data_IF_981639557135
#
_entry.id   IF_981639557135
#
_cell.length_a   1.000
_cell.length_b   1.000
_cell.length_c   1.000
_cell.angle_alpha   90.00
_cell.angle_beta   90.00
_cell.angle_gamma   90.00
#
_symmetry.space_group_name_H-M   'P 1'
#
loop_
_entity.id
_entity.type
_entity.pdbx_description
1 polymer ?
#
# COMPACT_ATOMS: atom_id res chain seq x y z
N UNK A 1 -24.92 -8.39 3.95
CA UNK A 1 -23.55 -6.83 4.29
C UNK A 1 -22.71 -6.57 3.32
N UNK A 2 -22.81 -6.29 2.00
CA UNK A 2 -22.04 -6.21 1.21
C UNK A 2 -21.55 -4.83 0.91
N UNK A 3 -22.03 -3.83 1.62
CA UNK A 3 -22.35 -2.48 0.94
C UNK A 3 -21.34 -1.42 1.76
N UNK A 4 -20.25 -1.91 2.62
CA UNK A 4 -19.37 -0.92 3.24
C UNK A 4 -17.90 -1.42 2.56
N UNK A 5 -17.68 -2.36 1.86
CA UNK A 5 -16.55 -2.33 1.05
C UNK A 5 -16.46 -2.16 -0.45
N UNK A 6 -17.59 -1.79 -0.68
CA UNK A 6 -17.94 -0.66 -1.79
C UNK A 6 -17.29 0.29 -2.03
N UNK A 7 -17.55 1.35 -0.84
CA UNK A 7 -16.89 2.65 -0.10
C UNK A 7 -15.43 2.82 -0.07
N UNK A 8 -14.57 2.02 -0.06
CA UNK A 8 -13.11 1.81 0.04
C UNK A 8 -12.47 1.94 -1.14
N UNK A 9 -13.64 0.87 -1.73
CA UNK A 9 -13.07 0.95 -3.45
C UNK A 9 -13.04 1.87 -4.30
N UNK A 10 -14.35 2.92 -4.35
CA UNK A 10 -14.84 3.84 -4.89
C UNK A 10 -14.12 5.05 -4.90
N UNK A 11 -13.52 5.42 -2.94
CA UNK A 11 -12.70 6.40 -2.98
C UNK A 11 -11.34 6.39 -3.23
N UNK A 12 -10.74 5.26 -3.52
CA UNK A 12 -9.29 4.71 -3.85
C UNK A 12 -9.37 4.95 -5.42
N UNK A 13 -10.63 4.89 -5.91
CA UNK A 13 -10.64 4.23 -7.63
C UNK A 13 -11.16 5.80 -7.96
N UNK A 14 -11.46 6.70 -7.14
CA UNK A 14 -12.23 8.21 -7.96
C UNK A 14 -11.14 8.58 -8.85
N UNK A 15 -10.16 8.78 -8.45
CA UNK A 15 -9.03 9.15 -9.57
C UNK A 15 -8.79 8.60 -10.72
N UNK A 16 -9.69 7.18 -10.80
CA UNK A 16 -9.73 6.35 -12.22
C UNK A 16 -10.71 6.78 -12.94
N UNK A 17 -11.75 7.08 -12.32
CA UNK A 17 -13.07 7.66 -12.90
C UNK A 17 -12.97 9.22 -12.82
N UNK A 18 -12.02 10.30 -13.09
CA UNK A 18 -11.46 11.98 -13.32
C UNK A 18 -11.57 11.93 -14.58
N UNK A 19 -12.45 12.88 -15.12
CA UNK A 19 -12.31 12.47 -16.59
C UNK A 19 -11.01 13.38 -17.25
N UNK A 20 -10.33 13.72 -16.16
CA UNK A 20 -9.21 14.64 -16.25
C UNK A 20 -8.06 13.44 -16.84
N UNK A 21 -7.55 12.30 -16.32
CA UNK A 21 -6.93 11.65 -15.86
C UNK A 21 -7.28 10.71 -17.31
N UNK A 22 -8.49 10.35 -17.15
CA UNK A 22 -9.33 9.03 -18.16
C UNK A 22 -8.92 10.03 -19.46
N UNK A 23 -9.26 11.11 -19.92
CA UNK A 23 -8.72 11.57 -21.51
C UNK A 23 -7.22 11.85 -21.04
N UNK A 24 -6.88 12.08 -20.27
CA UNK A 24 -5.42 12.76 -20.81
C UNK A 24 -4.64 11.07 -21.25
N UNK A 25 -5.00 9.99 -20.55
CA UNK A 25 -4.38 8.36 -20.79
C UNK A 25 -5.12 7.74 -21.97
N UNK A 26 -6.47 8.11 -22.43
CA UNK A 26 -7.44 7.61 -23.85
C UNK A 26 -7.12 8.34 -24.96
N UNK A 27 -6.31 9.05 -25.06
CA UNK A 27 -6.65 10.05 -26.06
C UNK A 27 -5.64 10.13 -27.63
N UNK A 28 -5.25 9.04 -27.22
CA UNK A 28 -3.92 9.07 -28.65
C UNK A 28 -3.69 8.02 -29.23
N UNK A 29 -3.72 6.30 -28.66
CA UNK A 29 -3.14 5.16 -29.66
C UNK A 29 -3.90 3.98 -28.40
N UNK A 30 -4.76 3.11 -29.35
CA UNK A 30 -5.36 1.58 -28.54
C UNK A 30 -3.97 0.73 -27.64
N UNK A 31 -2.31 0.86 -28.32
CA UNK A 31 -1.51 0.06 -27.26
C UNK A 31 -1.50 0.62 -26.38
N UNK A 32 -1.26 2.22 -26.10
CA UNK A 32 -0.94 2.24 -25.07
C UNK A 32 -2.25 2.24 -23.92
N UNK A 33 -3.57 2.05 -24.03
CA UNK A 33 -4.25 1.83 -23.33
C UNK A 33 -4.56 0.38 -22.52
N UNK A 34 -3.88 -0.93 -23.57
CA UNK A 34 -3.68 -2.13 -23.18
C UNK A 34 -2.62 -2.35 -22.29
N UNK A 35 -1.62 -1.83 -22.30
CA UNK A 35 -0.39 -1.34 -21.32
C UNK A 35 -0.87 -0.71 -20.30
N UNK A 36 -1.56 0.15 -19.95
CA UNK A 36 -1.57 0.83 -19.03
C UNK A 36 -2.79 0.00 -18.02
N UNK A 37 -3.57 -0.21 -18.72
CA UNK A 37 -4.84 -1.38 -18.31
C UNK A 37 -4.11 -2.57 -17.48
N UNK A 38 -3.02 -3.10 -18.09
CA UNK A 38 -2.48 -4.22 -17.40
C UNK A 38 -1.48 -3.66 -16.12
N UNK A 39 -1.03 -2.60 -15.97
CA UNK A 39 0.21 -1.87 -15.04
C UNK A 39 -0.87 -1.80 -14.04
N UNK A 40 -2.24 -1.32 -14.27
CA UNK A 40 -3.21 -0.69 -13.31
C UNK A 40 -3.64 -2.38 -12.97
N UNK A 41 -3.82 -2.94 -13.71
CA UNK A 41 -4.66 -4.53 -13.21
C UNK A 41 -3.56 -5.10 -12.12
N UNK A 42 -1.94 -4.85 -12.34
CA UNK A 42 -1.03 -5.22 -11.58
C UNK A 42 -0.46 -4.51 -10.22
N UNK A 43 -1.09 -3.62 -10.31
CA UNK A 43 -0.68 -2.49 -9.30
C UNK A 43 -2.13 -2.94 -8.04
N UNK A 44 -3.23 -3.20 -8.52
CA UNK A 44 -4.20 -3.63 -8.00
C UNK A 44 -4.45 -5.09 -7.82
N UNK A 45 -3.93 -5.94 -8.12
CA UNK A 45 -3.30 -7.28 -7.64
C UNK A 45 -2.24 -7.07 -6.21
N UNK A 46 -1.12 -6.16 -6.08
CA UNK A 46 -0.60 -5.94 -5.57
C UNK A 46 -1.45 -5.84 -4.25
N UNK A 47 -1.85 -4.86 -4.48
CA UNK A 47 -2.55 -3.39 -3.37
C UNK A 47 -3.71 -4.79 -2.48
N UNK A 48 -4.19 -5.52 -3.34
CA UNK A 48 -5.47 -6.92 -2.83
C UNK A 48 -4.33 -7.77 -1.73
N UNK A 49 -3.59 -8.54 -2.67
CA UNK A 49 -2.15 -9.24 -2.10
C UNK A 49 -1.94 -8.78 -0.14
N UNK A 50 -1.20 -7.18 -0.60
CA UNK A 50 -0.96 -6.43 0.70
C UNK A 50 -2.15 -6.44 1.58
N UNK A 51 -3.19 -6.18 1.50
CA UNK A 51 -4.68 -6.34 2.13
C UNK A 51 -5.20 -7.69 2.88
N UNK A 52 -5.12 -8.43 1.94
CA UNK A 52 -5.07 -10.07 2.49
C UNK A 52 -4.00 -10.20 3.24
N UNK A 53 -2.77 -10.12 3.09
CA UNK A 53 -1.39 -10.18 4.03
C UNK A 53 -1.47 -9.81 5.31
N UNK A 54 -2.50 -8.90 5.61
CA UNK A 54 -2.03 -8.38 6.89
C UNK A 54 -3.45 -8.71 7.49
N UNK A 55 -4.61 -8.34 6.46
CA UNK A 55 -5.73 -9.08 7.38
C UNK A 55 -5.51 -10.57 8.09
N UNK A 56 -5.04 -11.36 7.21
CA UNK A 56 -4.39 -12.73 7.51
C UNK A 56 -3.31 -12.73 8.70
N UNK A 57 -2.80 -12.10 8.92
CA UNK A 57 -1.76 -11.52 10.08
C UNK A 57 -2.71 -11.65 10.97
N UNK A 58 -3.80 -10.43 11.02
CA UNK A 58 -4.68 -9.83 11.97
C UNK A 58 -5.12 -11.18 12.61
N UNK A 59 -6.34 -11.80 11.94
CA UNK A 59 -6.68 -13.39 12.27
C UNK A 59 -5.89 -13.92 12.85
N UNK A 60 -5.09 -14.84 12.48
CA UNK A 60 -3.80 -15.91 13.05
C UNK A 60 -3.44 -15.59 14.66
N UNK A 61 -2.92 -13.89 14.54
CA UNK A 61 -2.73 -13.36 15.78
C UNK A 61 -3.46 -12.84 16.88
N UNK A 62 -4.77 -12.82 16.37
CA UNK A 62 -5.63 -11.97 17.35
C UNK A 62 -5.36 -10.58 17.40
N UNK A 63 -4.67 -9.93 16.85
CA UNK A 63 -3.74 -8.40 16.99
C UNK A 63 -4.95 -7.71 16.30
N UNK A 64 -4.75 -6.21 16.60
CA UNK A 64 -4.93 -5.11 15.94
C UNK A 64 -3.88 -4.02 15.67
N UNK A 65 -4.30 -3.72 14.65
CA UNK A 65 -3.03 -2.82 13.76
C UNK A 65 -3.47 -0.98 13.88
N UNK A 66 -2.58 -0.40 14.11
CA UNK A 66 -2.44 0.74 14.20
C UNK A 66 -2.87 1.86 12.88
N UNK A 67 -3.82 2.51 13.42
CA UNK A 67 -5.08 2.58 11.54
C UNK A 67 -4.77 4.11 11.82
N UNK A 68 -5.99 5.00 11.18
CA UNK A 68 -5.94 6.20 10.79
C UNK A 68 -5.82 6.93 12.22
N UNK A 69 -5.51 8.04 12.90
CA UNK A 69 -5.62 8.65 13.80
C UNK A 69 -4.96 7.71 15.02
N UNK A 70 -4.34 6.79 14.92
CA UNK A 70 -3.64 5.73 15.80
C UNK A 70 -4.78 4.51 16.47
N UNK A 71 -6.14 4.43 15.51
CA UNK A 71 -7.38 3.65 15.85
C UNK A 71 -6.77 2.41 15.82
N UNK A 72 -6.99 1.44 16.79
CA UNK A 72 -6.74 0.41 15.83
C UNK A 72 -7.99 -0.32 15.06
N UNK A 73 -7.93 -0.69 14.22
CA UNK A 73 -8.20 -1.63 13.10
C UNK A 73 -7.89 -2.96 12.96
N UNK A 74 -9.25 -4.21 12.57
CA UNK A 74 -9.03 -5.43 12.31
C UNK A 74 -8.96 -5.43 10.76
N UNK A 75 -8.92 -4.42 10.44
CA UNK A 75 -9.28 -4.07 8.47
C UNK A 75 -8.42 -3.49 7.99
N UNK A 76 -7.09 -3.29 8.10
CA UNK A 76 -6.16 -2.41 7.41
C UNK A 76 -6.23 -2.22 5.58
N UNK A 77 -5.89 -1.19 5.74
CA UNK A 77 -5.86 -1.42 3.90
C UNK A 77 -3.82 -0.88 3.61
N UNK A 78 -3.72 -1.03 2.67
CA UNK A 78 -2.80 -0.95 1.61
C UNK A 78 -2.29 0.64 1.51
N UNK A 79 -3.68 1.17 1.42
CA UNK A 79 -3.05 2.47 1.37
C UNK A 79 -2.76 3.47 3.00
N UNK A 80 -3.40 2.75 3.83
CA UNK A 80 -3.16 2.82 5.72
C UNK A 80 -1.28 2.23 5.76
N UNK A 81 -1.06 1.55 5.03
CA UNK A 81 -0.08 1.02 5.06
C UNK A 81 1.12 2.13 4.55
N UNK A 82 0.77 2.14 3.15
CA UNK A 82 1.47 3.13 2.48
C UNK A 82 1.86 4.60 2.84
N UNK A 83 1.11 5.26 3.34
CA UNK A 83 1.03 6.62 4.05
C UNK A 83 2.02 6.37 5.35
N UNK A 84 1.88 5.48 5.75
CA UNK A 84 2.53 5.57 7.41
C UNK A 84 4.64 4.97 7.04
N UNK A 85 4.61 5.07 5.67
CA UNK A 85 6.02 4.85 5.48
C UNK A 85 6.38 6.03 4.42
N UNK A 86 5.39 6.56 3.82
CA UNK A 86 5.92 7.90 3.09
C UNK A 86 6.81 9.10 3.37
N UNK A 87 7.02 9.08 5.05
CA UNK A 87 7.98 9.90 5.40
C UNK A 87 9.15 9.43 5.99
N UNK A 88 9.32 8.05 5.35
CA UNK A 88 10.49 7.16 6.09
C UNK A 88 11.70 7.72 4.63
N UNK A 89 12.61 7.89 5.63
CA UNK A 89 14.03 8.42 4.68
C UNK A 89 15.24 7.20 4.99
N UNK A 90 15.29 6.44 3.81
CA UNK A 90 16.76 6.13 3.62
C UNK A 90 18.04 6.62 2.87
N UNK A 91 18.85 6.86 3.29
CA UNK A 91 20.53 7.51 3.30
C UNK A 91 21.30 6.36 2.51
N UNK A 92 21.54 6.56 1.40
CA UNK A 92 23.18 5.90 0.61
C UNK A 92 24.16 6.41 0.74
N UNK A 93 24.99 5.89 1.29
CA UNK A 93 26.35 6.21 0.86
C UNK A 93 27.11 5.20 0.65
N UNK A 94 27.47 4.98 -0.68
CA UNK A 94 28.47 4.64 -1.74
C UNK A 94 27.39 2.97 -1.62
N UNK A 95 27.64 1.85 -0.93
CA UNK A 95 27.19 0.30 -0.55
C UNK A 95 26.05 0.43 0.57
N UNK A 96 26.56 1.46 1.41
CA UNK A 96 25.21 1.32 2.68
C UNK A 96 24.33 2.17 1.91
N UNK A 97 23.35 1.30 2.88
CA UNK A 97 22.09 2.02 2.66
C UNK A 97 21.77 2.25 4.70
N UNK A 98 21.36 3.27 5.22
CA UNK A 98 21.08 3.49 6.22
C UNK A 98 19.51 4.08 6.16
N UNK A 99 18.25 4.49 7.90
CA UNK A 99 17.39 4.58 7.93
C UNK A 99 18.11 5.63 8.72
N UNK A 100 17.44 7.08 7.72
CA UNK A 100 17.65 8.57 8.42
C UNK A 100 17.12 8.41 10.06
N UNK A 101 15.95 8.07 10.27
CA UNK A 101 15.79 7.46 11.84
C UNK A 101 14.95 6.21 11.78
N UNK A 102 14.83 5.29 13.12
CA UNK A 102 14.71 4.63 13.33
C UNK A 102 13.50 4.23 13.43
N UNK A 103 12.55 3.03 12.63
CA UNK A 103 11.54 2.96 12.48
C UNK A 103 10.84 2.96 14.01
N UNK A 104 9.80 3.43 13.59
CA UNK A 104 8.87 3.20 14.35
C UNK A 104 7.94 1.96 14.85
N UNK A 105 7.15 1.54 16.09
CA UNK A 105 6.38 0.67 16.49
C UNK A 105 5.58 -0.02 15.26
N UNK A 106 4.51 1.06 15.08
CA UNK A 106 4.01 1.26 14.02
C UNK A 106 4.13 0.71 12.73
N UNK A 107 5.29 1.12 11.91
CA UNK A 107 5.97 0.60 11.05
C UNK A 107 6.63 -0.89 11.49
N UNK A 108 7.10 -1.04 12.27
CA UNK A 108 7.54 -2.43 12.42
C UNK A 108 6.05 -3.82 12.31
N UNK A 109 5.56 -3.24 13.18
CA UNK A 109 4.10 -4.01 13.08
C UNK A 109 3.78 -4.37 11.55
N UNK A 110 3.84 -3.25 10.46
CA UNK A 110 3.52 -3.57 9.28
C UNK A 110 4.33 -4.50 8.50
N UNK A 111 5.19 -4.04 8.91
CA UNK A 111 6.54 -5.17 7.97
C UNK A 111 6.14 -6.47 8.66
N UNK A 112 6.08 -6.73 9.85
CA UNK A 112 5.82 -8.13 10.40
C UNK A 112 4.73 -8.73 9.70
N UNK A 113 3.15 -8.02 9.50
CA UNK A 113 2.00 -8.06 9.03
C UNK A 113 2.36 -8.77 7.55
N UNK A 114 3.22 -8.20 7.11
CA UNK A 114 3.82 -8.69 5.21
C UNK A 114 4.68 -9.58 5.34
N UNK A 115 5.25 -10.50 6.45
CA UNK A 115 6.43 -11.01 6.71
C UNK A 115 7.65 -10.31 6.28
N UNK A 116 7.51 -9.07 6.27
CA UNK A 116 9.13 -8.14 5.45
C UNK A 116 9.45 -7.78 7.07
N UNK A 117 11.33 -7.95 6.79
CA UNK A 117 11.87 -7.59 7.90
C UNK A 117 12.46 -6.20 8.12
N UNK A 118 12.92 -5.72 8.68
CA UNK A 118 13.48 -4.32 8.74
C UNK A 118 14.96 -4.00 7.64
N UNK A 119 15.38 -4.92 7.37
CA UNK A 119 16.71 -5.17 6.86
C UNK A 119 16.69 -5.08 5.24
N UNK A 120 15.72 -5.18 4.63
CA UNK A 120 14.90 -4.80 3.51
C UNK A 120 15.43 -3.19 3.04
N UNK A 121 15.40 -2.23 4.68
CA UNK A 121 16.22 -0.86 3.81
C UNK A 121 17.75 -0.28 3.76
N UNK A 122 18.30 -1.72 5.05
CA UNK A 122 19.58 -1.44 5.27
C UNK A 122 20.70 -2.65 4.58
N UNK A 123 20.23 -3.54 3.96
CA UNK A 123 20.61 -4.81 3.29
C UNK A 123 20.91 -4.09 1.85
N UNK A 124 22.12 -4.17 1.07
CA UNK A 124 21.74 -3.92 -0.57
C UNK A 124 21.40 -4.95 -1.44
#
# INVERSE_FOLDING_TARGET
MLYKSQIGIEKNFSFLKDPVIVNSIFLKKAERIEVLGLVLLIALLIWRLMERSMRKYIEANDCTMTGWEKRPTKKPTAFMMTTKFISMLVITMGRNRQLARPLKDYQLQYLEAMGVTADIFTVP
#
